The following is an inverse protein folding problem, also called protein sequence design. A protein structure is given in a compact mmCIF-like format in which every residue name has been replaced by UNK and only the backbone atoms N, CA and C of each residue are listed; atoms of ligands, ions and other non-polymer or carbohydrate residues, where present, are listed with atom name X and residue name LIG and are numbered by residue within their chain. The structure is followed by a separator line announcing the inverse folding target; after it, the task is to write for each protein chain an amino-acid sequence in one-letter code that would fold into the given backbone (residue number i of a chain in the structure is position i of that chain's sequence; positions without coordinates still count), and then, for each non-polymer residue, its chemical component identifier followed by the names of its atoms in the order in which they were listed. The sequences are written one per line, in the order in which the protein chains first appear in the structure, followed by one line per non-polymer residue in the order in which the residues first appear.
data_IF_746575909684
#
_entry.id   IF_746575909684
#
_cell.length_a   1.000
_cell.length_b   1.000
_cell.length_c   1.000
_cell.angle_alpha   90.00
_cell.angle_beta   90.00
_cell.angle_gamma   90.00
#
_symmetry.space_group_name_H-M   'P 1'
#
loop_
_entity.id
_entity.type
_entity.pdbx_description
1 polymer ?
#
# COMPACT_ATOMS: atom_id res chain seq x y z
N UNK A 1 -9.74 -3.37 -10.53
CA UNK A 1 -9.85 -4.38 -9.06
C UNK A 1 -8.69 -5.15 -9.59
N UNK A 2 -7.91 -6.00 -8.31
CA UNK A 2 -7.72 -6.84 -8.83
C UNK A 2 -8.35 -8.35 -8.93
N UNK A 3 -7.45 -9.12 -9.68
CA UNK A 3 -8.07 -10.51 -10.04
C UNK A 3 -9.18 -11.25 -9.26
N UNK A 4 -9.96 -12.25 -9.34
CA UNK A 4 -10.83 -12.84 -8.48
C UNK A 4 -10.01 -13.78 -7.68
N UNK A 5 -8.69 -14.04 -8.01
CA UNK A 5 -8.09 -15.20 -7.20
C UNK A 5 -7.19 -14.47 -5.44
N UNK A 6 -7.42 -12.66 -6.04
CA UNK A 6 -6.74 -11.83 -4.30
C UNK A 6 -8.33 -11.85 -3.62
N UNK A 7 -8.23 -12.52 -2.73
CA UNK A 7 -9.55 -12.49 -1.71
C UNK A 7 -9.25 -11.88 -0.11
N UNK A 8 -7.69 -11.95 -0.01
CA UNK A 8 -7.48 -11.64 1.34
C UNK A 8 -6.55 -9.95 1.12
N UNK A 9 -6.30 -9.41 2.56
CA UNK A 9 -5.48 -8.41 2.69
C UNK A 9 -3.67 -8.62 1.87
N UNK A 10 -3.41 -10.23 2.72
CA UNK A 10 -2.12 -10.74 1.85
C UNK A 10 -2.02 -10.81 0.53
N UNK A 11 -2.84 -11.31 0.32
CA UNK A 11 -3.40 -11.66 -1.64
C UNK A 11 -3.13 -10.22 -2.46
N UNK A 12 -3.68 -9.53 -1.53
CA UNK A 12 -3.49 -7.61 -2.45
C UNK A 12 -1.86 -6.99 -2.40
N UNK A 13 -1.79 -7.27 -1.15
CA UNK A 13 -0.42 -6.92 -0.49
C UNK A 13 1.12 -7.81 -1.67
N UNK A 14 0.53 -9.09 -1.63
CA UNK A 14 1.44 -9.64 -2.85
C UNK A 14 0.80 -9.73 -4.31
N UNK A 15 -0.23 -9.03 -4.76
CA UNK A 15 -0.76 -8.74 -6.28
C UNK A 15 -0.01 -7.44 -6.22
N UNK A 16 0.19 -6.49 -5.28
CA UNK A 16 0.99 -5.15 -5.82
C UNK A 16 2.38 -5.62 -5.96
N UNK A 17 2.93 -6.49 -4.73
CA UNK A 17 4.85 -6.94 -4.88
C UNK A 17 4.81 -7.40 -5.83
N UNK A 18 3.87 -8.39 -6.48
CA UNK A 18 4.52 -8.86 -7.69
C UNK A 18 4.27 -8.16 -8.97
N UNK A 19 3.87 -7.14 -9.05
CA UNK A 19 3.73 -5.81 -9.77
C UNK A 19 4.74 -5.37 -9.88
N UNK A 20 5.26 -5.10 -8.32
CA UNK A 20 7.13 -4.25 -8.00
C UNK A 20 7.85 -5.51 -8.88
N UNK A 21 7.76 -6.33 -9.09
CA UNK A 21 8.89 -7.24 -9.43
C UNK A 21 8.77 -7.05 -11.02
N UNK A 22 7.34 -7.35 -10.98
CA UNK A 22 7.49 -7.19 -12.73
C UNK A 22 7.99 -5.70 -13.74
N UNK A 23 8.08 -5.10 -12.84
CA UNK A 23 8.80 -3.55 -13.48
C UNK A 23 9.82 -3.55 -12.80
N UNK A 24 10.57 -3.86 -11.97
CA UNK A 24 12.00 -4.21 -11.33
C UNK A 24 12.32 -5.38 -12.75
N UNK A 25 11.69 -6.30 -13.18
CA UNK A 25 12.31 -7.20 -14.45
C UNK A 25 12.12 -6.58 -15.96
N UNK A 26 11.73 -5.18 -16.02
CA UNK A 26 11.85 -4.24 -16.99
C UNK A 26 10.28 -5.12 -17.73
N UNK A 27 9.63 -5.86 -17.56
CA UNK A 27 8.08 -6.05 -17.85
C UNK A 27 7.10 -4.99 -17.84
N UNK A 28 7.15 -4.13 -17.16
CA UNK A 28 6.11 -3.20 -16.19
C UNK A 28 5.32 -3.71 -15.29
N UNK A 29 4.42 -2.58 -14.50
CA UNK A 29 3.22 -3.21 -13.58
C UNK A 29 1.86 -3.78 -13.94
N UNK A 30 2.03 -3.91 -15.80
CA UNK A 30 0.77 -4.12 -16.38
C UNK A 30 0.90 -5.74 -17.13
N UNK A 31 1.97 -6.39 -17.16
CA UNK A 31 2.34 -7.44 -17.61
C UNK A 31 1.43 -8.57 -17.02
N UNK A 32 0.31 -9.04 -17.15
CA UNK A 32 -0.44 -9.35 -16.34
C UNK A 32 -0.26 -11.07 -16.24
N UNK A 33 0.23 -11.66 -17.55
CA UNK A 33 0.83 -12.97 -17.01
C UNK A 33 2.27 -12.91 -16.32
N UNK A 34 2.70 -12.05 -16.55
CA UNK A 34 3.89 -11.87 -15.21
C UNK A 34 4.11 -11.66 -13.76
N UNK A 35 3.02 -11.12 -13.73
CA UNK A 35 2.68 -10.44 -12.16
C UNK A 35 2.27 -11.81 -11.62
N UNK A 36 1.24 -12.22 -12.78
CA UNK A 36 -0.08 -13.52 -11.92
C UNK A 36 1.16 -14.35 -11.67
N UNK A 37 2.31 -15.00 -12.51
CA UNK A 37 3.13 -15.86 -11.76
C UNK A 37 4.00 -15.58 -10.97
N UNK A 38 4.40 -14.23 -10.84
CA UNK A 38 5.38 -13.62 -9.45
C UNK A 38 3.91 -13.71 -8.57
N UNK A 39 3.07 -13.68 -8.88
CA UNK A 39 1.77 -13.49 -7.11
C UNK A 39 1.89 -15.22 -6.81
N UNK A 40 1.94 -16.14 -7.73
CA UNK A 40 1.91 -17.50 -7.43
C UNK A 40 3.34 -17.83 -6.57
N UNK A 41 3.96 -17.43 -7.47
CA UNK A 41 5.41 -18.02 -6.27
C UNK A 41 5.19 -17.04 -4.87
N UNK A 42 5.04 -16.06 -4.87
CA UNK A 42 4.96 -15.17 -3.58
C UNK A 42 3.45 -16.25 -2.64
N UNK A 43 2.34 -16.69 -2.78
CA UNK A 43 1.76 -17.63 -2.12
C UNK A 43 2.41 -18.37 -1.51
N UNK A 44 3.26 -19.44 -2.61
CA UNK A 44 3.75 -20.80 -1.89
C UNK A 44 4.86 -20.80 -1.48
N UNK A 45 5.11 -19.30 -1.26
CA UNK A 45 6.53 -18.96 -0.24
C UNK A 45 7.91 -19.20 -1.05
N UNK A 46 7.99 -19.68 -2.56
CA UNK A 46 9.10 -19.73 -3.11
C UNK A 46 9.65 -18.44 -3.20
N UNK A 47 9.31 -17.39 -2.89
CA UNK A 47 9.67 -15.67 -2.67
C UNK A 47 9.92 -15.37 -1.39
N UNK A 48 10.56 -15.56 -0.85
CA UNK A 48 10.92 -14.95 0.65
C UNK A 48 10.97 -13.57 0.75
N UNK A 49 10.01 -13.08 1.53
CA UNK A 49 9.55 -11.62 2.09
C UNK A 49 10.70 -10.97 2.17
N UNK A 50 11.83 -11.58 3.14
CA UNK A 50 13.19 -11.45 3.39
C UNK A 50 13.66 -10.51 1.84
N UNK A 51 14.08 -11.42 0.57
CA UNK A 51 14.72 -11.28 -0.94
C UNK A 51 14.19 -9.34 -0.78
N UNK A 52 12.98 -9.24 -0.70
CA UNK A 52 12.68 -7.55 -0.90
C UNK A 52 13.58 -6.72 0.14
N UNK A 53 14.11 -6.86 0.88
CA UNK A 53 14.66 -5.98 1.85
C UNK A 53 16.22 -5.60 0.98
N UNK A 54 16.39 -6.16 0.43
CA UNK A 54 17.73 -5.87 -0.09
C UNK A 54 17.96 -4.23 -1.44
N UNK A 55 16.25 -5.03 -2.14
CA UNK A 55 16.03 -4.47 -3.34
C UNK A 55 15.71 -3.27 -3.32
N UNK A 56 14.67 -2.61 -2.13
CA UNK A 56 14.64 -1.21 -1.61
C UNK A 56 15.49 -0.18 -1.23
N UNK A 57 16.35 -0.80 -0.08
CA UNK A 57 17.05 -0.29 0.39
C UNK A 57 18.40 0.21 -0.51
N UNK A 58 18.78 -0.34 -1.44
CA UNK A 58 20.12 0.01 -2.36
C UNK A 58 19.86 0.90 -3.53
N UNK A 59 18.34 0.86 -3.91
CA UNK A 59 17.94 2.00 -4.42
C UNK A 59 16.95 2.94 -4.45
N UNK A 60 17.41 3.54 -3.06
CA UNK A 60 16.43 4.66 -2.59
C UNK A 60 17.48 5.89 -2.96
N UNK A 61 16.84 6.80 -3.98
CA UNK A 61 17.67 8.13 -3.68
C UNK A 61 17.39 8.90 -3.17
N UNK A 62 18.02 9.81 -2.79
CA UNK A 62 17.51 10.99 -1.21
C UNK A 62 18.37 12.26 -1.92
N UNK A 63 18.61 12.50 -3.46
CA UNK A 63 18.55 13.10 -3.82
C UNK A 63 17.71 13.98 -5.10
N UNK A 64 16.58 12.98 -5.76
CA UNK A 64 15.35 13.67 -6.23
C UNK A 64 14.02 13.14 -5.70
N UNK A 65 12.82 13.76 -5.77
CA UNK A 65 12.12 13.53 -5.70
C UNK A 65 10.90 12.57 -6.38
N UNK A 66 10.45 11.53 -5.18
CA UNK A 66 10.12 10.26 -5.90
C UNK A 66 8.97 10.12 -6.66
N UNK A 67 8.06 11.37 -7.09
CA UNK A 67 7.11 11.39 -7.34
C UNK A 67 7.47 12.36 -8.79
N UNK A 68 8.49 13.30 -9.19
CA UNK A 68 8.69 14.47 -10.34
C UNK A 68 9.74 13.72 -10.60
N UNK A 69 10.73 13.50 -10.00
CA UNK A 69 12.17 13.35 -10.33
C UNK A 69 12.93 15.02 -10.14
N UNK A 70 12.60 15.70 -8.96
CA UNK A 70 12.78 16.75 -9.05
C UNK A 70 14.15 17.07 -7.98
N UNK A 71 15.24 17.52 -8.25
CA UNK A 71 16.25 17.55 -7.33
C UNK A 71 16.93 18.37 -6.51
N UNK A 72 15.29 19.83 -6.31
CA UNK A 72 15.98 20.82 -5.29
C UNK A 72 15.08 21.05 -4.87
N UNK A 73 14.98 21.97 -3.23
CA UNK A 73 13.56 22.11 -2.34
C UNK A 73 13.31 20.31 -1.64
N UNK A 74 14.28 19.19 -1.43
CA UNK A 74 13.79 18.09 -1.51
C UNK A 74 13.29 18.67 0.28
N UNK A 75 12.54 17.66 0.87
CA UNK A 75 11.89 17.51 1.75
C UNK A 75 11.76 15.76 2.31
N UNK A 76 11.41 15.52 3.56
CA UNK A 76 11.17 14.32 4.10
C UNK A 76 9.15 14.40 4.09
N UNK A 77 8.63 13.04 3.72
CA UNK A 77 7.47 12.96 3.98
C UNK A 77 6.99 11.66 4.44
N UNK A 78 5.92 11.61 5.30
CA UNK A 78 5.27 10.10 5.79
C UNK A 78 4.05 9.47 4.72
N UNK A 79 4.38 8.50 4.07
CA UNK A 79 3.09 7.68 3.23
C UNK A 79 2.21 7.40 4.13
N UNK A 80 1.91 7.17 5.24
CA UNK A 80 1.30 7.60 6.45
C UNK A 80 1.37 8.11 6.89
N UNK A 81 0.71 9.53 6.64
CA UNK A 81 1.10 10.97 7.32
C UNK A 81 0.79 10.94 9.17
N UNK A 82 1.33 11.72 9.89
CA UNK A 82 2.02 11.93 11.29
C UNK A 82 0.14 11.86 11.67
N UNK A 83 -0.93 12.86 11.21
CA UNK A 83 -2.13 13.28 11.70
C UNK A 83 -2.82 11.92 11.60
N UNK A 84 -2.06 11.11 11.04
CA UNK A 84 -2.85 9.53 11.47
C UNK A 84 -2.02 8.68 12.66
N UNK A 85 -1.40 9.18 13.45
CA UNK A 85 -0.12 8.73 13.89
C UNK A 85 0.65 7.34 13.05
N UNK A 86 1.21 7.97 11.90
CA UNK A 86 1.94 7.11 10.97
C UNK A 86 3.23 7.37 11.77
N UNK A 87 4.45 6.26 11.77
CA UNK A 87 5.69 6.23 12.70
C UNK A 87 6.41 6.54 11.66
N UNK A 88 7.33 7.28 12.47
CA UNK A 88 8.90 7.84 12.31
C UNK A 88 9.48 6.52 11.87
N UNK A 89 9.40 5.16 10.62
CA UNK A 89 9.97 4.21 10.31
C UNK A 89 10.68 4.68 9.37
N UNK A 90 11.49 3.76 8.67
CA UNK A 90 12.32 4.23 7.36
C UNK A 90 11.24 3.69 6.18
N UNK A 91 10.84 2.55 6.29
CA UNK A 91 9.50 2.87 5.70
C UNK A 91 8.31 2.79 5.22
N UNK A 92 8.42 4.15 6.63
CA UNK A 92 6.89 4.89 5.88
C UNK A 92 7.08 6.78 5.75
N UNK A 93 8.81 6.48 5.40
CA UNK A 93 8.97 7.79 4.89
C UNK A 93 10.16 8.22 3.47
N UNK A 94 9.65 8.72 2.73
CA UNK A 94 10.17 9.35 1.52
C UNK A 94 11.15 10.59 1.37
N UNK A 95 11.94 10.67 0.03
CA UNK A 95 12.22 11.91 -0.30
C UNK A 95 11.14 12.39 -1.58
N UNK A 96 10.66 13.69 -1.20
CA UNK A 96 9.95 14.41 -2.17
C UNK A 96 10.61 15.74 -2.43
N UNK A 97 9.93 16.52 -3.15
CA UNK A 97 10.78 18.26 -3.67
C UNK A 97 8.67 18.69 -2.57
N UNK A 98 9.30 20.51 -1.92
CA UNK A 98 8.11 21.05 -1.36
C UNK A 98 6.46 20.89 -2.10
N UNK A 99 6.82 21.31 -3.46
CA UNK A 99 5.63 21.20 -4.23
C UNK A 99 4.84 20.03 -4.13
N UNK A 100 5.37 18.45 -4.40
CA UNK A 100 4.86 17.15 -4.09
C UNK A 100 4.73 17.14 -2.68
N UNK A 101 5.45 17.68 -1.41
CA UNK A 101 5.01 17.43 -0.41
C UNK A 101 3.43 18.35 -0.01
N UNK A 102 3.22 19.34 -0.71
CA UNK A 102 2.24 20.69 -0.40
C UNK A 102 0.87 19.66 -1.31
N UNK A 103 1.21 19.26 -1.94
CA UNK A 103 0.08 18.77 -3.25
C UNK A 103 -0.53 17.30 -2.15
N UNK A 104 0.73 16.56 -2.13
CA UNK A 104 0.09 15.16 -1.08
C UNK A 104 -0.81 15.35 0.15
N UNK A 105 0.01 16.69 0.84
CA UNK A 105 -0.26 17.14 2.18
C UNK A 105 -1.01 15.54 3.30
N UNK A 106 -1.85 15.77 3.72
CA UNK A 106 -2.74 14.54 4.81
C UNK A 106 -2.73 13.51 4.28
N UNK A 107 -2.64 13.31 2.96
CA UNK A 107 -2.87 12.24 1.95
C UNK A 107 -2.13 10.85 2.23
N UNK A 108 -2.64 9.82 2.28
CA UNK A 108 -1.96 8.26 2.16
C UNK A 108 -1.13 8.09 0.85
N UNK A 109 -0.39 6.98 0.74
CA UNK A 109 0.23 6.74 -0.28
C UNK A 109 -0.81 6.56 -1.24
N UNK A 110 -1.53 5.75 -1.49
CA UNK A 110 -2.42 5.13 -2.59
C UNK A 110 -3.61 6.17 -2.56
N UNK A 111 -3.74 7.00 -1.45
CA UNK A 111 -4.88 7.90 -1.64
C UNK A 111 -4.45 8.87 -2.60
N UNK A 112 -3.66 9.66 -2.27
CA UNK A 112 -2.28 10.69 -2.85
C UNK A 112 -2.50 10.23 -4.67
N UNK A 113 -2.40 9.12 -4.46
CA UNK A 113 -1.96 8.70 -6.18
C UNK A 113 -3.39 8.44 -6.63
N UNK A 114 -4.97 7.92 -6.18
CA UNK A 114 -5.44 8.11 -6.55
C UNK A 114 -6.56 9.38 -7.06
N UNK A 115 -5.98 10.23 -6.16
CA UNK A 115 -7.01 11.48 -6.15
C UNK A 115 -6.14 12.50 -7.19
N UNK A 116 -5.29 11.77 -7.56
CA UNK A 116 -4.41 13.28 -8.64
C UNK A 116 -4.23 11.77 -9.76
N UNK A 117 -4.51 10.95 -9.74
CA UNK A 117 -3.99 9.72 -11.48
C UNK A 117 -5.58 9.10 -11.30
N UNK A 118 -6.79 9.12 -10.78
CA UNK A 118 -7.65 7.82 -10.37
C UNK A 118 -7.06 6.64 -9.59
N UNK A 119 -7.72 5.47 -9.55
CA UNK A 119 -7.60 4.34 -8.92
C UNK A 119 -6.85 3.36 -9.84
N UNK A 120 -6.63 3.64 -11.16
CA UNK A 120 -5.76 3.12 -12.39
C UNK A 120 -4.53 3.71 -11.41
N UNK A 121 -4.43 5.06 -11.18
CA UNK A 121 -2.77 5.51 -11.51
C UNK A 121 -2.57 4.84 -9.53
N UNK A 122 -3.61 4.93 -8.59
CA UNK A 122 -2.78 3.72 -7.46
C UNK A 122 -2.36 2.48 -7.64
N UNK A 123 -3.45 1.73 -8.94
CA UNK A 123 -2.92 0.46 -8.84
C UNK A 123 -1.69 0.72 -9.86
N UNK A 124 -0.84 0.87 -10.45
CA UNK A 124 0.09 0.61 -11.56
C UNK A 124 0.86 1.88 -11.76
N UNK A 125 0.84 3.15 -10.73
CA UNK A 125 1.55 4.23 -11.41
C UNK A 125 2.59 4.92 -9.79
N UNK A 126 2.44 4.10 -8.82
CA UNK A 126 2.81 4.33 -7.77
C UNK A 126 4.21 4.37 -7.74
N UNK A 127 5.39 5.01 -7.24
CA UNK A 127 6.60 4.78 -7.46
C UNK A 127 7.05 3.46 -6.65
N UNK A 128 8.13 2.80 -7.28
CA UNK A 128 8.60 1.48 -7.07
C UNK A 128 8.71 1.43 -5.80
N UNK A 129 9.82 2.18 -5.38
CA UNK A 129 10.68 2.46 -4.17
C UNK A 129 9.42 3.12 -2.88
N UNK A 130 8.87 3.94 -3.36
CA UNK A 130 7.57 4.11 -2.56
C UNK A 130 6.52 2.91 -1.94
N UNK A 131 5.78 2.58 -3.18
CA UNK A 131 5.05 1.32 -2.68
C UNK A 131 5.81 0.01 -2.08
N UNK A 132 7.08 -0.07 -2.17
CA UNK A 132 7.69 -1.05 -1.63
C UNK A 132 8.24 -0.77 -0.34
N UNK A 133 8.55 0.28 -0.17
CA UNK A 133 8.71 0.64 1.51
C UNK A 133 6.94 0.71 2.56
N UNK A 134 6.40 1.30 1.69
CA UNK A 134 4.79 1.03 2.30
C UNK A 134 4.48 -0.47 2.45
N UNK A 135 4.24 -1.25 1.15
CA UNK A 135 3.98 -2.47 1.62
C UNK A 135 4.87 -3.41 2.30
N UNK A 136 6.07 -3.04 2.84
CA UNK A 136 6.89 -3.80 3.84
C UNK A 136 6.10 -3.06 4.89
N UNK A 137 5.67 -1.69 5.04
CA UNK A 137 5.42 -1.21 6.35
C UNK A 137 3.74 -2.21 7.38
N UNK A 138 3.37 -2.07 5.91
CA UNK A 138 1.71 -2.80 5.57
C UNK A 138 1.90 -3.93 6.29
N UNK A 139 2.31 -4.94 5.66
CA UNK A 139 2.69 -5.93 6.14
C UNK A 139 2.83 -6.67 8.17
N UNK A 140 4.01 -5.44 7.62
CA UNK A 140 4.61 -5.75 9.60
C UNK A 140 3.96 -5.73 10.13
N UNK A 141 2.92 -4.52 10.13
CA UNK A 141 2.22 -4.12 11.23
C UNK A 141 0.75 -5.15 10.78
N UNK A 142 0.25 -5.59 9.61
CA UNK A 142 -1.06 -5.94 9.95
C UNK A 142 -0.28 -7.83 10.49
N UNK A 143 0.99 -8.21 10.24
CA UNK A 143 1.15 -9.29 10.86
C UNK A 143 1.42 -9.33 11.91
N UNK A 144 1.89 -7.96 12.72
CA UNK A 144 1.47 -8.38 14.11
C UNK A 144 0.16 -8.14 15.14
N UNK A 145 -0.79 -7.51 14.14
CA UNK A 145 -2.21 -7.41 14.43
C UNK A 145 -3.18 -8.44 14.11
N UNK A 146 -2.49 -9.57 13.38
CA UNK A 146 -3.32 -11.04 13.01
C UNK A 146 -4.63 -10.66 11.78
N UNK A 147 -3.52 -9.27 10.87
CA UNK A 147 -4.88 -8.80 10.33
C UNK A 147 -4.49 -9.45 8.52
N UNK A 148 -4.08 -9.98 7.82
CA UNK A 148 -3.15 -10.38 7.00
C UNK A 148 -4.27 -10.90 6.13
N UNK A 149 -5.05 -11.87 7.20
CA UNK A 149 -6.41 -12.55 6.09
C UNK A 149 -7.46 -12.78 6.62
N UNK A 150 -7.65 -11.22 6.86
CA UNK A 150 -8.86 -10.32 6.44
C UNK A 150 -9.49 -11.07 5.07
N UNK A 151 -10.05 -11.27 4.79
CA UNK A 151 -10.84 -11.41 3.80
C UNK A 151 -11.87 -10.28 2.97
N UNK A 152 -12.00 -9.93 1.97
CA UNK A 152 -13.12 -9.05 1.47
C UNK A 152 -14.86 -9.24 2.06
N UNK A 153 -14.76 -10.38 2.58
CA UNK A 153 -16.34 -10.16 3.25
C UNK A 153 -16.13 -9.56 4.56
N UNK A 154 -14.95 -9.89 5.30
CA UNK A 154 -14.49 -9.70 6.36
C UNK A 154 -14.17 -7.86 6.74
N UNK A 155 -13.78 -7.76 5.60
CA UNK A 155 -13.28 -6.14 5.37
C UNK A 155 -14.81 -5.48 5.29
N UNK A 156 -15.34 -5.96 4.37
CA UNK A 156 -16.70 -5.11 4.06
C UNK A 156 -17.68 -4.56 5.20
N UNK A 157 -17.55 -5.79 6.02
CA UNK A 157 -18.62 -6.09 6.93
C UNK A 157 -18.32 -5.01 8.66
N UNK A 158 -16.84 -5.59 8.73
CA UNK A 158 -16.20 -5.05 10.02
C UNK A 158 -14.84 -3.76 9.49
N UNK A 159 -14.52 -3.16 8.11
CA UNK A 159 -13.71 -2.02 8.37
C UNK A 159 -14.04 -1.56 7.48
N UNK A 160 -15.08 -1.11 6.57
CA UNK A 160 -15.94 -0.38 5.30
C UNK A 160 -16.46 0.41 5.59
N UNK A 161 -17.47 0.04 6.83
CA UNK A 161 -18.77 1.08 8.05
C UNK A 161 -17.73 1.92 8.47
N UNK A 162 -16.85 1.66 8.93
CA UNK A 162 -15.90 2.63 9.82
C UNK A 162 -14.46 3.12 9.04
N UNK A 163 -14.35 2.98 7.71
CA UNK A 163 -13.34 3.67 7.30
C UNK A 163 -13.57 4.92 6.41
N UNK A 164 -12.39 5.86 6.94
CA UNK A 164 -12.46 7.01 6.54
C UNK A 164 -12.13 7.39 5.32
N UNK A 165 -11.66 6.48 4.39
CA UNK A 165 -11.46 5.85 2.99
C UNK A 165 -12.65 6.08 2.01
N UNK A 166 -13.92 5.76 3.09
CA UNK A 166 -14.80 5.08 2.19
C UNK A 166 -15.60 6.25 1.11
N UNK A 167 -15.47 7.56 1.49
CA UNK A 167 -16.03 7.90 0.39
C UNK A 167 -15.25 8.41 -0.92
N UNK A 168 -13.82 8.58 -1.05
CA UNK A 168 -13.22 8.19 -2.05
C UNK A 168 -13.28 6.44 -2.95
N UNK A 169 -13.48 5.92 -1.99
CA UNK A 169 -13.97 4.27 -2.37
C UNK A 169 -15.27 4.69 -3.11
N UNK A 170 -15.95 5.21 -2.94
CA UNK A 170 -17.37 5.46 -3.67
C UNK A 170 -17.25 6.27 -5.26
N UNK A 171 -16.54 7.12 -4.84
CA UNK A 171 -16.00 7.96 -6.18
C UNK A 171 -15.33 7.08 -7.18
N UNK A 172 -14.31 6.24 -6.58
CA UNK A 172 -13.78 5.10 -7.99
C UNK A 172 -14.59 4.11 -7.54
N UNK A 173 -15.94 3.64 -7.13
CA UNK A 173 -16.48 2.59 -7.88
C UNK A 173 -15.51 1.61 -7.22
N UNK A 174 -15.56 1.47 -6.13
CA UNK A 174 -14.62 0.46 -5.21
C UNK A 174 -14.85 -0.39 -3.98
N UNK A 175 -16.00 0.67 -3.46
CA UNK A 175 -16.87 0.27 -2.05
C UNK A 175 -16.85 -1.19 -2.33
N UNK A 176 -16.57 -1.75 -1.35
CA UNK A 176 -17.00 -3.61 -0.52
C UNK A 176 -15.98 -3.99 -1.59
N UNK A 177 -14.95 -3.71 -3.01
CA UNK A 177 -14.02 -4.36 -3.36
C UNK A 177 -12.40 -4.18 -2.78
N UNK A 178 -11.85 -5.35 -2.83
CA UNK A 178 -10.51 -5.25 -2.32
C UNK A 178 -9.67 -4.53 -3.68
N UNK A 179 -9.04 -3.13 -3.29
CA UNK A 179 -8.09 -2.03 -3.96
C UNK A 179 -6.88 -1.38 -2.59
N UNK A 180 -6.04 -0.81 -3.64
CA UNK A 180 -4.82 -0.43 -2.73
C UNK A 180 -5.65 0.17 -1.44
N UNK A 181 -6.26 1.44 -1.81
CA UNK A 181 -7.41 1.92 -0.79
C UNK A 181 -7.35 1.52 0.58
N UNK A 182 -8.33 -0.23 0.36
CA UNK A 182 -8.02 -0.81 1.43
C UNK A 182 -6.56 -1.28 2.24
N UNK A 183 -5.41 -0.83 1.89
CA UNK A 183 -4.01 -1.19 2.51
C UNK A 183 -4.32 0.21 3.71
N UNK A 184 -3.82 1.39 2.79
CA UNK A 184 -4.23 2.93 3.57
C UNK A 184 -5.40 2.41 4.75
N UNK A 185 -6.69 2.34 4.22
CA UNK A 185 -7.75 2.03 5.28
C UNK A 185 -7.57 1.07 6.62
N UNK A 186 -7.17 0.44 6.08
CA UNK A 186 -7.08 -0.81 7.44
C UNK A 186 -5.70 -0.32 7.93
N UNK A 187 -4.46 0.10 7.10
CA UNK A 187 -3.27 0.19 8.13
C UNK A 187 -3.14 1.65 8.89
N UNK A 188 -4.71 2.51 8.43
CA UNK A 188 -5.04 3.62 9.51
C UNK A 188 -5.77 3.24 10.83
N UNK A 189 -6.64 2.39 10.35
CA UNK A 189 -6.99 1.61 11.52
C UNK A 189 -6.56 1.39 12.62
N UNK A 190 -5.51 0.86 12.37
CA UNK A 190 -4.48 0.12 13.57
C UNK A 190 -3.58 1.14 14.44
N UNK A 191 -3.14 2.54 13.54
CA UNK A 191 -2.50 3.83 14.44
C UNK A 191 -3.60 4.77 15.31
N UNK A 192 -4.73 4.85 14.75
CA UNK A 192 -5.76 5.05 15.55
C UNK A 192 -6.57 4.97 16.71
N UNK A 193 -6.61 2.95 16.71
CA UNK A 193 -6.80 2.78 17.71
C UNK A 193 -6.26 2.91 18.84
N UNK A 194 -6.93 3.74 20.09
CA UNK A 194 -5.88 3.91 20.92
C UNK A 194 -6.40 2.58 22.21
N UNK A 195 -5.33 1.21 22.39
CA UNK A 195 -5.62 0.19 23.69
C UNK A 195 -6.74 -0.57 22.94
N UNK A 196 -6.99 -0.84 21.99
CA UNK A 196 -8.55 -1.86 21.85
C UNK A 196 -7.75 -2.97 20.70
N UNK A 197 -6.97 -3.97 21.04
CA UNK A 197 -7.11 -5.14 20.25
C UNK A 197 -8.27 -5.05 19.38
N UNK A 198 -8.20 -5.40 17.97
CA UNK A 198 -9.60 -5.25 17.18
C UNK A 198 -9.49 -6.82 17.44
N UNK A 199 -10.19 -7.73 18.24
CA UNK A 199 -10.90 -8.79 18.58
C UNK A 199 -12.09 -9.13 17.20
N UNK A 200 -11.31 -9.43 16.65
CA UNK A 200 -12.57 -10.07 16.19
C UNK A 200 -13.21 -11.54 16.40
N UNK A 201 -14.01 -11.13 17.12
CA UNK A 201 -14.95 -12.37 17.56
C UNK A 201 -15.44 -12.83 16.54
N UNK A 202 -15.10 -14.74 16.24
CA UNK A 202 -15.72 -15.12 15.47
C UNK A 202 -17.36 -15.74 15.81
N UNK A 203 -18.26 -15.18 15.50
CA UNK A 203 -19.60 -15.22 16.15
C UNK A 203 -20.16 -16.48 14.57
N UNK A 204 -19.95 -17.49 15.53
CA UNK A 204 -20.23 -19.40 15.36
C UNK A 204 -21.65 -18.73 14.56
#
# INVERSE_FOLDING_TARGET
MPPPVVKSVRDLIFWQYAKIIAESAGFGKKNYGFVMKKFGQLKEGEIFWNEIRGYVKEREKRDECIFCGAKTNLTVDHMLPRCFNGPDDEKNIIWICQECNSSKGSKRLYEFLTVKKGLEGAKYEVPRIAEGKYLKLVYEVLKERNLLDLDTNKIRRNICPKCDIKELCVKERSEGKLSPLCLDGILTSCFQSSNTVMSFRETN
#
